data_IF_108710729878
#
_entry.id   IF_108710729878
#
_cell.length_a   1.000
_cell.length_b   1.000
_cell.length_c   1.000
_cell.angle_alpha   90.00
_cell.angle_beta   90.00
_cell.angle_gamma   90.00
#
_symmetry.space_group_name_H-M   'P 1'
#
loop_
_entity.id
_entity.type
_entity.pdbx_description
1 polymer ?
#
# COMPACT_ATOMS: atom_id res chain seq x y z
N UNK A 1 -3.12 57.21 58.00
CA UNK A 1 -4.53 55.94 57.60
C UNK A 1 -4.58 55.48 58.91
N UNK A 2 -5.99 55.59 59.76
CA UNK A 2 -6.52 55.00 60.37
C UNK A 2 -6.48 53.69 60.56
N UNK A 3 -6.83 52.90 61.58
CA UNK A 3 -6.26 50.86 61.55
C UNK A 3 -7.66 50.71 60.84
N UNK A 4 -8.95 51.48 60.92
CA UNK A 4 -9.92 51.19 60.08
C UNK A 4 -9.59 50.81 58.14
N UNK A 5 -8.86 51.91 58.08
CA UNK A 5 -8.92 51.82 56.39
C UNK A 5 -8.09 51.28 56.02
N UNK A 6 -6.89 50.39 56.74
CA UNK A 6 -6.14 49.34 56.66
C UNK A 6 -7.22 48.26 56.53
N UNK A 7 -7.93 48.06 57.53
CA UNK A 7 -8.55 47.16 57.75
C UNK A 7 -9.45 46.73 56.31
N UNK A 8 -10.33 48.30 55.70
CA UNK A 8 -11.10 48.15 54.82
C UNK A 8 -10.23 47.54 53.19
N UNK A 9 -8.95 47.98 53.33
CA UNK A 9 -8.22 47.74 51.79
C UNK A 9 -7.71 46.22 52.01
N UNK A 10 -7.19 45.55 53.10
CA UNK A 10 -7.08 44.17 53.32
C UNK A 10 -8.01 43.25 52.88
N UNK A 11 -9.63 43.64 53.30
CA UNK A 11 -10.53 43.09 53.02
C UNK A 11 -10.78 43.01 50.96
N UNK A 12 -10.27 44.20 50.82
CA UNK A 12 -10.64 44.95 48.93
C UNK A 12 -9.46 43.43 48.60
N UNK A 13 -8.78 43.17 49.20
CA UNK A 13 -7.27 42.66 48.42
C UNK A 13 -7.78 41.40 48.81
N UNK A 14 -8.21 40.84 49.87
CA UNK A 14 -8.24 39.33 50.37
C UNK A 14 -9.80 38.78 49.21
N UNK A 15 -10.49 39.71 49.28
CA UNK A 15 -11.53 39.41 47.67
C UNK A 15 -11.39 39.27 46.18
N UNK A 16 -10.60 40.13 45.97
CA UNK A 16 -9.40 40.36 44.87
C UNK A 16 -8.65 39.00 44.24
N UNK A 17 -8.28 38.35 45.66
CA UNK A 17 -6.91 37.63 45.48
C UNK A 17 -7.91 35.85 45.31
N UNK A 18 -9.21 36.24 46.16
CA UNK A 18 -9.99 34.73 45.96
C UNK A 18 -10.76 35.07 44.10
N UNK A 19 -10.61 36.31 44.01
CA UNK A 19 -11.26 36.12 42.30
C UNK A 19 -10.21 35.83 41.51
N UNK A 20 -9.29 35.74 41.98
CA UNK A 20 -7.41 35.51 40.64
C UNK A 20 -7.77 33.95 40.96
N UNK A 21 -7.60 33.74 42.08
CA UNK A 21 -7.56 32.28 42.26
C UNK A 21 -8.45 31.24 41.75
N UNK A 22 -9.92 32.13 41.86
CA UNK A 22 -10.63 31.20 41.11
C UNK A 22 -10.50 31.12 39.55
N UNK A 23 -10.34 32.38 39.02
CA UNK A 23 -9.68 32.35 37.29
C UNK A 23 -8.58 31.32 37.26
N UNK A 24 -7.18 31.93 38.16
CA UNK A 24 -5.94 30.45 37.78
C UNK A 24 -6.75 29.16 38.10
N UNK A 25 -7.57 28.53 38.86
CA UNK A 25 -7.89 27.38 38.72
C UNK A 25 -8.75 27.04 37.72
N UNK A 26 -9.84 27.80 37.28
CA UNK A 26 -10.39 27.75 35.68
C UNK A 26 -9.25 27.40 34.50
N UNK A 27 -8.41 28.41 34.05
CA UNK A 27 -7.40 28.21 33.33
C UNK A 27 -6.23 27.44 33.46
N UNK A 28 -6.16 26.75 34.78
CA UNK A 28 -4.58 25.74 34.82
C UNK A 28 -6.41 24.07 34.58
N UNK A 29 -7.74 24.15 34.90
CA UNK A 29 -8.20 22.86 34.38
C UNK A 29 -8.30 22.96 32.96
N UNK A 30 -8.53 24.29 31.71
CA UNK A 30 -8.71 24.44 31.02
C UNK A 30 -7.52 24.25 29.99
N UNK A 31 -6.34 24.18 30.63
CA UNK A 31 -4.82 23.72 30.27
C UNK A 31 -4.33 22.49 29.88
N UNK A 32 -5.00 22.10 31.43
CA UNK A 32 -4.68 20.11 31.27
C UNK A 32 -5.86 19.47 30.33
N UNK A 33 -7.26 19.97 30.52
CA UNK A 33 -7.93 19.82 29.45
C UNK A 33 -7.44 19.10 27.73
N UNK A 34 -6.91 21.06 27.44
CA UNK A 34 -6.37 20.88 26.46
C UNK A 34 -5.34 20.24 25.88
N UNK A 35 -3.99 19.70 27.33
CA UNK A 35 -3.17 18.97 27.05
C UNK A 35 -3.78 17.58 26.45
N UNK A 36 -4.77 17.18 27.21
CA UNK A 36 -5.28 15.68 26.93
C UNK A 36 -6.22 15.75 25.95
N UNK A 37 -6.52 16.02 25.16
CA UNK A 37 -7.19 16.56 23.93
C UNK A 37 -5.35 16.12 22.59
N UNK A 38 -4.97 16.85 23.10
CA UNK A 38 -3.15 16.93 22.40
C UNK A 38 -2.75 15.96 22.22
N UNK A 39 -2.87 14.97 23.39
CA UNK A 39 -1.95 13.54 23.48
C UNK A 39 -3.22 12.84 22.44
N UNK A 40 -4.66 12.74 22.71
CA UNK A 40 -5.55 12.38 21.55
C UNK A 40 -5.45 12.29 20.59
N UNK A 41 -5.39 13.30 19.87
CA UNK A 41 -4.58 13.81 18.56
C UNK A 41 -3.53 13.70 18.03
N UNK A 42 -2.72 13.58 18.71
CA UNK A 42 -1.20 12.97 18.77
C UNK A 42 -1.12 11.23 18.40
N UNK A 43 -2.09 10.61 19.16
CA UNK A 43 -1.88 9.52 18.83
C UNK A 43 -2.90 8.99 17.77
N UNK A 44 -4.22 9.55 17.53
CA UNK A 44 -5.06 9.45 16.31
C UNK A 44 -3.97 9.36 15.27
N UNK A 45 -2.85 10.63 15.06
CA UNK A 45 -2.12 11.30 14.15
C UNK A 45 -0.88 10.01 14.05
N UNK A 46 -0.82 9.30 14.96
CA UNK A 46 0.48 8.49 14.63
C UNK A 46 -0.18 7.05 14.19
N UNK A 47 -1.22 6.93 14.55
CA UNK A 47 -2.30 5.57 14.34
C UNK A 47 -2.59 5.78 12.65
N UNK A 48 -3.34 7.12 12.32
CA UNK A 48 -3.16 7.10 10.81
C UNK A 48 -2.00 7.23 9.95
N UNK A 49 -1.11 7.92 10.74
CA UNK A 49 0.35 7.53 9.80
C UNK A 49 0.80 6.37 9.72
N UNK A 50 0.76 5.13 10.80
CA UNK A 50 0.95 3.91 10.55
C UNK A 50 0.27 3.05 9.18
N UNK A 51 -1.23 3.77 9.41
CA UNK A 51 -1.78 3.21 8.20
C UNK A 51 -1.62 3.23 7.29
N UNK A 52 -0.97 4.63 7.18
CA UNK A 52 -0.96 5.38 6.02
C UNK A 52 0.35 4.68 5.46
N UNK A 53 1.26 4.38 5.83
CA UNK A 53 2.61 3.66 5.76
C UNK A 53 2.30 2.04 4.85
N UNK A 54 1.50 1.36 5.71
CA UNK A 54 0.84 0.29 5.39
C UNK A 54 0.34 -0.48 3.76
N UNK A 55 -0.52 1.06 3.80
CA UNK A 55 -1.24 0.94 2.52
C UNK A 55 -0.49 1.66 1.56
N UNK A 56 0.63 2.52 1.57
CA UNK A 56 1.31 2.49 1.05
C UNK A 56 2.24 1.42 0.38
N UNK A 57 3.19 0.64 1.05
CA UNK A 57 3.41 -0.40 1.01
C UNK A 57 3.01 -1.52 0.38
N UNK A 58 1.36 -1.71 0.68
CA UNK A 58 0.61 -2.86 0.33
C UNK A 58 0.45 -2.42 -1.81
N UNK A 59 0.14 -1.01 -1.61
CA UNK A 59 0.41 -0.15 -2.98
C UNK A 59 1.19 -0.08 -4.00
N UNK A 60 2.43 -0.26 -3.09
CA UNK A 60 3.86 -0.72 -3.94
C UNK A 60 3.89 -2.00 -4.44
N UNK A 61 3.79 -3.05 -3.69
CA UNK A 61 3.44 -4.69 -3.95
C UNK A 61 2.59 -4.65 -5.01
N UNK A 62 1.59 -4.19 -5.12
CA UNK A 62 0.54 -4.59 -5.74
C UNK A 62 1.07 -3.97 -7.58
N UNK A 63 1.88 -2.47 -7.52
CA UNK A 63 2.68 -2.24 -8.74
C UNK A 63 3.76 -2.92 -9.15
N UNK A 64 4.41 -3.50 -8.23
CA UNK A 64 5.27 -4.40 -8.67
C UNK A 64 5.26 -6.04 -9.44
N UNK A 65 3.80 -6.12 -8.59
CA UNK A 65 3.23 -7.36 -9.02
C UNK A 65 2.25 -7.02 -10.41
N UNK A 66 1.73 -6.05 -10.19
CA UNK A 66 1.08 -5.58 -11.90
C UNK A 66 2.02 -5.77 -12.97
N UNK A 67 3.33 -5.29 -12.69
CA UNK A 67 4.39 -4.91 -13.80
C UNK A 67 4.78 -6.33 -14.10
N UNK A 68 5.32 -7.18 -13.39
CA UNK A 68 5.83 -8.41 -13.02
C UNK A 68 5.01 -9.73 -13.93
N UNK A 69 3.32 -9.27 -13.90
CA UNK A 69 2.72 -9.39 -14.70
C UNK A 69 2.46 -9.19 -16.18
N UNK A 70 2.73 -8.16 -16.26
CA UNK A 70 2.70 -7.43 -17.74
C UNK A 70 3.80 -7.64 -18.83
N UNK A 71 4.80 -8.23 -17.99
CA UNK A 71 6.31 -8.67 -18.02
C UNK A 71 5.74 -9.99 -18.62
N UNK A 72 5.51 -10.79 -17.85
CA UNK A 72 4.99 -12.31 -18.43
C UNK A 72 3.49 -12.53 -19.67
N UNK A 73 2.85 -11.12 -19.16
CA UNK A 73 1.57 -11.41 -20.27
C UNK A 73 2.82 -11.29 -21.58
N UNK A 74 3.92 -9.99 -21.98
CA UNK A 74 3.99 -9.93 -22.70
C UNK A 74 5.25 -11.12 -23.14
N UNK A 75 5.36 -11.45 -22.73
CA UNK A 75 6.56 -12.75 -23.13
C UNK A 75 5.55 -14.16 -23.71
N UNK A 76 4.47 -14.29 -22.65
CA UNK A 76 3.43 -15.65 -23.50
C UNK A 76 2.60 -14.97 -24.70
N UNK A 77 3.07 -13.52 -24.86
CA UNK A 77 1.76 -13.22 -26.10
C UNK A 77 3.29 -13.37 -27.60
N UNK A 78 4.67 -13.22 -26.92
CA UNK A 78 5.50 -13.17 -28.05
C UNK A 78 5.72 -14.85 -28.02
N UNK A 79 5.52 -15.44 -27.68
CA UNK A 79 5.76 -16.79 -27.59
C UNK A 79 4.67 -18.02 -28.12
N UNK A 80 2.83 -17.64 -27.97
CA UNK A 80 1.63 -17.63 -29.10
C UNK A 80 2.13 -17.42 -30.19
N UNK A 81 2.55 -16.06 -30.73
CA UNK A 81 2.68 -15.50 -32.04
C UNK A 81 3.81 -16.73 -32.36
N UNK A 82 5.20 -17.37 -32.24
CA UNK A 82 5.66 -17.75 -32.73
C UNK A 82 5.11 -19.21 -32.58
N UNK A 83 4.61 -19.71 -32.14
CA UNK A 83 3.80 -21.05 -31.95
C UNK A 83 2.91 -20.87 -33.09
N UNK A 84 1.85 -19.49 -33.22
CA UNK A 84 1.01 -19.70 -34.42
C UNK A 84 1.94 -19.38 -35.90
N UNK A 85 2.73 -19.53 -35.64
CA UNK A 85 3.62 -18.95 -37.23
C UNK A 85 4.28 -20.95 -37.23
N UNK A 86 4.78 -21.23 -36.51
CA UNK A 86 4.84 -22.64 -36.80
C UNK A 86 4.05 -23.60 -37.03
N UNK A 87 2.72 -23.27 -36.53
CA UNK A 87 1.89 -24.09 -36.94
C UNK A 87 1.28 -23.98 -38.08
N UNK A 88 1.36 -21.96 -38.51
CA UNK A 88 1.13 -22.15 -40.20
C UNK A 88 2.16 -22.75 -41.14
N UNK A 89 3.35 -22.49 -40.78
CA UNK A 89 4.27 -23.52 -41.61
C UNK A 89 3.69 -24.78 -41.33
N UNK A 90 3.54 -25.76 -40.56
CA UNK A 90 3.69 -27.04 -40.28
C UNK A 90 2.43 -27.47 -41.29
N UNK A 91 1.06 -26.55 -41.46
CA UNK A 91 0.10 -26.69 -41.91
C UNK A 91 0.52 -26.59 -43.07
N UNK A 92 1.29 -25.96 -43.79
CA UNK A 92 1.32 -25.54 -45.12
C UNK A 92 1.97 -26.74 -45.61
N UNK A 93 2.96 -26.99 -44.60
CA UNK A 93 3.66 -28.44 -45.23
C UNK A 93 2.78 -29.71 -45.48
N UNK A 94 1.99 -29.54 -44.22
CA UNK A 94 1.10 -30.75 -44.46
C UNK A 94 0.29 -31.03 -45.74
N UNK A 95 -0.31 -29.49 -46.63
CA UNK A 95 -0.78 -28.95 -47.19
C UNK A 95 -0.22 -29.49 -48.34
N UNK A 96 1.35 -29.69 -48.65
CA UNK A 96 1.62 -29.60 -49.95
C UNK A 96 1.83 -31.50 -49.67
N UNK A 97 2.26 -31.90 -48.83
CA UNK A 97 2.26 -33.48 -48.55
C UNK A 97 1.32 -34.62 -49.12
N UNK A 98 0.08 -34.02 -48.85
CA UNK A 98 -1.44 -34.49 -48.85
C UNK A 98 -1.66 -34.13 -50.32
N UNK A 99 -1.40 -32.92 -51.20
CA UNK A 99 -1.80 -32.86 -52.32
C UNK A 99 -0.62 -34.01 -52.84
N UNK A 100 0.80 -33.88 -52.67
CA UNK A 100 1.71 -34.75 -53.41
C UNK A 100 1.20 -36.24 -53.46
N UNK A 101 0.62 -36.72 -52.17
CA UNK A 101 0.35 -37.78 -51.45
C UNK A 101 -0.69 -38.00 -52.61
N UNK A 102 -1.98 -37.35 -52.90
CA UNK A 102 -2.90 -37.14 -53.41
C UNK A 102 -2.76 -37.92 -55.28
N UNK A 103 -1.73 -36.70 -55.55
CA UNK A 103 -1.04 -37.27 -56.99
C UNK A 103 -0.70 -38.49 -57.32
N UNK A 104 0.07 -39.17 -56.00
CA UNK A 104 1.05 -40.24 -56.46
C UNK A 104 0.10 -41.40 -56.30
N UNK A 105 -0.53 -41.28 -55.47
CA UNK A 105 -2.06 -42.27 -55.16
C UNK A 105 -3.20 -42.98 -55.87
N UNK A 106 -3.17 -41.57 -56.89
CA UNK A 106 -4.14 -41.88 -58.00
C UNK A 106 -3.47 -42.39 -59.01
N UNK A 107 -1.88 -42.18 -59.33
CA UNK A 107 -1.31 -43.17 -59.96
C UNK A 107 -1.46 -44.28 -59.95
N UNK A 108 -1.06 -44.59 -58.32
CA UNK A 108 -0.52 -46.16 -58.36
C UNK A 108 -1.80 -47.15 -57.90
N UNK A 109 -3.14 -46.19 -57.95
CA UNK A 109 -4.34 -47.25 -57.78
C UNK A 109 -4.93 -47.22 -59.33
N UNK A 110 -4.48 -46.61 -59.82
CA UNK A 110 -4.96 -46.47 -61.62
C UNK A 110 -4.73 -47.51 -62.21
N UNK A 111 -3.43 -48.11 -61.78
CA UNK A 111 -2.71 -49.09 -62.52
C UNK A 111 -2.68 -50.01 -61.63
N UNK A 112 -3.12 -51.38 -61.44
CA UNK A 112 -3.28 -52.59 -60.41
C UNK A 112 -2.46 -53.17 -60.74
N UNK A 113 -1.26 -53.31 -59.89
CA UNK A 113 -0.14 -54.30 -59.90
C UNK A 113 -0.78 -55.96 -59.62
N UNK A 114 -1.79 -56.40 -59.36
CA UNK A 114 -2.46 -57.63 -59.35
C UNK A 114 -3.06 -57.74 -60.77
N UNK A 115 -3.92 -57.09 -61.59
CA UNK A 115 -4.32 -56.70 -62.91
C UNK A 115 -2.68 -57.00 -64.11
N UNK A 116 -1.51 -56.38 -63.59
CA UNK A 116 -0.65 -56.78 -64.76
C UNK A 116 -0.09 -58.50 -64.33
N UNK A 117 0.11 -58.65 -63.13
CA UNK A 117 0.24 -59.73 -62.61
C UNK A 117 -0.70 -60.97 -63.40
N UNK A 118 -1.79 -60.95 -62.99
CA UNK A 118 -2.67 -61.79 -64.02
C UNK A 118 -2.57 -61.93 -65.36
N UNK A 119 -2.19 -60.33 -66.09
CA UNK A 119 -2.26 -60.18 -67.43
C UNK A 119 -0.67 -60.98 -68.21
N UNK A 120 0.62 -61.04 -67.28
CA UNK A 120 2.04 -61.47 -67.32
C UNK A 120 1.89 -63.07 -66.93
N UNK A 121 0.90 -63.75 -66.43
CA UNK A 121 0.57 -65.25 -66.40
C UNK A 121 0.00 -65.73 -67.60
N UNK A 122 -1.12 -64.91 -67.67
CA UNK A 122 -2.03 -65.46 -69.08
C UNK A 122 -1.37 -65.33 -70.34
N UNK A 123 -0.06 -64.64 -70.18
CA UNK A 123 0.55 -64.50 -71.84
C UNK A 123 2.01 -65.57 -71.29
N UNK A 124 2.49 -65.63 -70.38
CA UNK A 124 3.43 -67.25 -69.82
C UNK A 124 2.74 -68.09 -70.15
N UNK A 125 1.51 -68.49 -69.96
CA UNK A 125 0.75 -69.49 -70.18
C UNK A 125 0.29 -69.80 -71.62
N UNK A 126 0.41 -68.44 -72.40
CA UNK A 126 -0.19 -68.81 -73.82
C UNK A 126 1.36 -69.09 -74.62
N UNK A 127 2.58 -68.69 -74.15
CA UNK A 127 3.66 -68.95 -74.65
C UNK A 127 4.25 -70.44 -74.37
N UNK A 128 3.53 -71.22 -73.11
CA UNK A 128 3.82 -72.18 -72.71
C UNK A 128 3.17 -73.80 -73.54
N UNK A 129 1.72 -72.81 -74.00
CA UNK A 129 0.66 -74.25 -74.29
C UNK A 129 -0.07 -73.54 -75.87
N UNK A 130 1.05 -72.72 -76.46
CA UNK A 130 0.77 -73.23 -77.86
C UNK A 130 2.01 -73.48 -79.01
N UNK A 131 1.26 -74.41 -79.74
CA UNK A 131 2.83 -75.14 -80.03
C UNK A 131 2.67 -74.02 -81.51
N UNK A 132 3.81 -73.81 -82.35
CA UNK A 132 3.51 -73.57 -83.49
C UNK A 132 3.56 -72.01 -83.79
N UNK A 133 4.30 -71.06 -82.89
CA UNK A 133 3.78 -69.79 -82.35
C UNK A 133 4.91 -69.19 -83.40
N UNK A 134 4.87 -68.21 -84.35
CA UNK A 134 5.92 -67.49 -84.91
C UNK A 134 6.97 -66.85 -83.98
N UNK A 135 8.01 -66.57 -84.59
CA UNK A 135 9.33 -65.97 -84.25
C UNK A 135 9.21 -64.80 -83.79
N UNK A 136 8.36 -64.01 -84.17
CA UNK A 136 8.01 -62.64 -84.37
C UNK A 136 6.70 -62.34 -83.24
N UNK A 137 5.46 -63.57 -83.01
CA UNK A 137 4.74 -63.09 -82.24
C UNK A 137 5.20 -63.57 -80.61
N UNK A 138 6.03 -64.89 -80.40
CA UNK A 138 6.68 -64.84 -79.17
C UNK A 138 7.41 -63.34 -78.89
N UNK A 139 8.46 -63.06 -80.01
CA UNK A 139 9.05 -61.45 -79.20
C UNK A 139 8.42 -60.57 -78.77
N UNK A 140 7.01 -60.37 -79.54
CA UNK A 140 5.51 -60.04 -78.67
C UNK A 140 5.37 -59.51 -77.72
N UNK A 141 5.08 -60.70 -77.74
CA UNK A 141 4.44 -61.34 -75.97
C UNK A 141 5.95 -61.38 -75.06
N UNK A 142 7.16 -61.49 -75.45
CA UNK A 142 7.98 -61.15 -74.35
C UNK A 142 8.28 -59.50 -74.20
N UNK A 143 8.21 -59.15 -75.40
CA UNK A 143 8.52 -57.39 -75.29
C UNK A 143 7.23 -56.72 -74.29
N UNK A 144 5.92 -57.40 -74.41
CA UNK A 144 4.68 -57.20 -73.66
C UNK A 144 5.11 -57.43 -71.71
N UNK A 145 5.74 -58.66 -71.62
CA UNK A 145 5.73 -58.91 -70.58
C UNK A 145 6.79 -58.16 -69.84
N UNK A 146 7.79 -57.70 -70.54
CA UNK A 146 8.88 -56.96 -70.12
C UNK A 146 8.67 -55.45 -69.90
N UNK A 147 7.48 -55.02 -70.61
CA UNK A 147 6.51 -53.56 -70.21
C UNK A 147 6.13 -53.44 -69.08
N UNK A 148 5.28 -54.80 -68.80
CA UNK A 148 4.67 -54.92 -67.70
C UNK A 148 5.24 -55.49 -66.75
N UNK A 149 6.70 -56.14 -66.67
CA UNK A 149 7.41 -56.27 -65.37
C UNK A 149 7.96 -54.84 -65.01
N UNK A 150 8.14 -53.90 -65.97
CA UNK A 150 8.94 -52.53 -65.91
C UNK A 150 8.06 -51.66 -65.49
N UNK A 151 6.48 -51.65 -65.47
CA UNK A 151 5.35 -51.16 -64.73
C UNK A 151 5.12 -51.48 -63.44
N UNK A 152 5.00 -52.49 -63.57
CA UNK A 152 5.18 -53.08 -62.09
C UNK A 152 6.14 -53.13 -60.95
N UNK A 153 7.59 -52.47 -61.49
CA UNK A 153 8.48 -51.93 -60.31
C UNK A 153 8.29 -51.19 -60.65
N UNK A 154 8.17 -50.14 -61.29
CA UNK A 154 7.91 -48.21 -61.53
C UNK A 154 6.37 -48.23 -60.30
N UNK A 155 5.47 -49.01 -60.20
CA UNK A 155 4.05 -49.10 -59.47
C UNK A 155 4.65 -49.12 -58.02
N UNK A 156 5.83 -50.36 -58.10
CA UNK A 156 6.33 -50.81 -56.23
C UNK A 156 7.16 -49.77 -55.95
N UNK A 157 8.07 -48.69 -56.81
CA UNK A 157 8.93 -48.13 -56.05
C UNK A 157 7.76 -46.40 -56.01
N UNK A 158 6.79 -46.75 -56.43
CA UNK A 158 5.48 -45.36 -55.98
C UNK A 158 5.11 -45.88 -54.60
N UNK A 159 4.62 -46.99 -54.43
CA UNK A 159 3.63 -47.47 -53.48
C UNK A 159 5.27 -47.56 -51.82
N UNK A 160 6.23 -47.82 -51.74
CA UNK A 160 7.17 -47.41 -51.40
C UNK A 160 7.18 -45.92 -50.98
N UNK A 161 7.44 -44.85 -52.71
CA UNK A 161 7.37 -43.66 -51.87
C UNK A 161 5.99 -42.99 -51.04
N UNK A 162 4.79 -43.32 -51.69
CA UNK A 162 3.34 -42.76 -50.93
C UNK A 162 3.71 -43.30 -49.84
N UNK A 163 4.35 -44.98 -49.06
CA UNK A 163 4.27 -45.51 -47.70
C UNK A 163 5.32 -44.00 -47.07
N UNK A 164 6.04 -43.92 -47.28
CA UNK A 164 7.08 -42.71 -46.85
C UNK A 164 6.69 -41.34 -46.15
N UNK A 165 5.94 -40.81 -47.88
CA UNK A 165 5.09 -39.59 -47.56
C UNK A 165 4.15 -39.52 -46.65
N UNK A 166 3.64 -40.90 -46.91
CA UNK A 166 2.00 -41.10 -45.10
C UNK A 166 2.71 -40.96 -43.93
N UNK A 167 3.82 -41.83 -43.33
CA UNK A 167 4.63 -41.52 -42.54
C UNK A 167 4.98 -40.31 -41.91
N UNK A 168 5.88 -39.48 -43.00
CA UNK A 168 6.08 -37.48 -42.67
C UNK A 168 4.71 -36.78 -42.35
N UNK A 169 3.68 -37.37 -43.37
CA UNK A 169 2.28 -36.68 -43.17
C UNK A 169 2.01 -37.04 -41.78
N UNK A 170 1.69 -38.00 -41.41
CA UNK A 170 0.90 -38.62 -39.85
C UNK A 170 2.15 -37.75 -38.81
N UNK A 171 3.63 -37.50 -39.05
CA UNK A 171 4.59 -37.31 -38.23
C UNK A 171 3.96 -35.19 -38.31
N UNK A 172 4.11 -35.02 -39.02
CA UNK A 172 3.72 -33.73 -38.78
C UNK A 172 2.44 -33.17 -38.67
N UNK A 173 1.14 -33.86 -38.78
CA UNK A 173 -0.21 -34.01 -38.27
C UNK A 173 -0.02 -34.21 -37.14
N UNK A 174 0.87 -35.40 -36.28
CA UNK A 174 0.56 -35.31 -34.81
C UNK A 174 1.78 -33.89 -34.44
N UNK A 175 2.50 -33.13 -34.51
CA UNK A 175 3.20 -32.01 -34.02
C UNK A 175 2.01 -30.64 -34.49
N UNK A 176 1.38 -31.30 -35.27
CA UNK A 176 0.33 -29.85 -35.60
C UNK A 176 -0.37 -29.78 -34.43
N UNK A 177 -0.88 -31.48 -33.79
CA UNK A 177 -2.06 -31.13 -32.80
C UNK A 177 -0.95 -30.58 -31.51
N UNK A 178 -0.42 -31.57 -31.30
CA UNK A 178 0.60 -31.04 -30.38
C UNK A 178 0.73 -29.12 -29.78
N UNK A 179 1.27 -28.61 -30.88
CA UNK A 179 1.37 -27.44 -31.54
C UNK A 179 -0.24 -26.92 -30.89
N UNK A 180 -1.43 -27.10 -31.46
CA UNK A 180 -2.62 -27.15 -31.07
C UNK A 180 -3.10 -27.10 -29.59
N UNK A 181 -2.45 -27.73 -28.95
CA UNK A 181 -2.75 -27.93 -27.50
C UNK A 181 -1.71 -27.06 -26.70
N UNK A 182 -0.55 -26.94 -26.98
CA UNK A 182 -0.01 -25.69 -26.56
C UNK A 182 -0.08 -24.34 -26.73
N UNK A 183 -1.47 -24.57 -27.95
CA UNK A 183 -1.96 -22.97 -27.64
C UNK A 183 -3.20 -22.88 -27.27
N UNK A 184 -3.74 -23.60 -26.74
CA UNK A 184 -4.73 -23.87 -26.05
C UNK A 184 -4.61 -23.79 -24.40
N UNK A 185 -3.19 -24.56 -24.13
CA UNK A 185 -3.08 -24.09 -22.88
C UNK A 185 -1.90 -22.58 -22.11
N UNK A 186 -1.42 -22.08 -23.40
CA UNK A 186 -0.93 -20.47 -22.65
C UNK A 186 -2.12 -19.78 -23.44
N UNK A 187 -3.14 -20.11 -24.22
CA UNK A 187 -4.20 -19.13 -24.57
C UNK A 187 -4.80 -18.92 -23.03
N UNK A 188 -4.97 -20.20 -22.29
CA UNK A 188 -5.71 -20.42 -20.92
C UNK A 188 -4.69 -19.24 -19.84
N UNK A 189 -3.57 -20.05 -19.67
CA UNK A 189 -2.69 -18.73 -19.07
C UNK A 189 -2.90 -17.67 -19.34
N UNK A 190 -2.99 -17.00 -20.43
CA UNK A 190 -2.88 -15.23 -20.32
C UNK A 190 -4.05 -15.17 -20.32
N UNK A 191 -5.30 -15.65 -20.56
CA UNK A 191 -6.82 -15.13 -19.33
C UNK A 191 -6.44 -15.35 -18.17
N UNK A 192 -6.10 -16.22 -17.55
CA UNK A 192 -5.98 -16.12 -15.99
C UNK A 192 -4.84 -14.87 -15.45
N UNK A 193 -4.00 -14.50 -16.40
CA UNK A 193 -2.67 -13.56 -16.00
C UNK A 193 -3.64 -12.19 -16.39
N UNK A 194 -4.26 -11.86 -17.16
CA UNK A 194 -5.58 -10.71 -17.86
C UNK A 194 -6.38 -10.08 -16.30
N UNK A 195 -7.32 -11.66 -16.46
CA UNK A 195 -8.15 -11.35 -14.67
C UNK A 195 -7.50 -11.20 -13.76
N UNK A 196 -6.30 -12.08 -13.23
CA UNK A 196 -5.18 -11.40 -12.25
C UNK A 196 -4.96 -9.75 -12.27
N UNK A 197 -4.32 -9.57 -13.59
CA UNK A 197 -4.36 -7.57 -13.96
C UNK A 197 -5.57 -6.90 -13.41
N UNK A 198 -6.65 -7.45 -13.63
CA UNK A 198 -7.94 -6.60 -13.81
C UNK A 198 -7.83 -6.53 -11.98
N UNK A 199 -8.22 -7.29 -11.50
CA UNK A 199 -8.23 -7.71 -9.99
C UNK A 199 -7.22 -6.73 -9.20
N UNK A 200 -5.91 -7.06 -9.29
CA UNK A 200 -5.15 -6.06 -9.14
C UNK A 200 -4.85 -4.33 -9.56
N UNK A 201 -6.17 -3.99 -10.62
CA UNK A 201 -5.99 -3.08 -11.56
C UNK A 201 -7.10 -2.14 -10.42
N UNK A 202 -8.16 -2.85 -9.72
CA UNK A 202 -9.12 -3.01 -8.22
C UNK A 202 -8.74 -2.34 -7.40
N UNK A 203 -8.01 -2.88 -7.16
CA UNK A 203 -7.16 -3.02 -5.55
C UNK A 203 -6.13 -1.90 -5.48
N UNK A 204 -5.54 -1.74 -6.42
CA UNK A 204 -4.78 -0.46 -6.78
C UNK A 204 -5.88 0.53 -6.37
N UNK A 205 -7.02 0.42 -7.11
CA UNK A 205 -7.91 1.85 -7.29
C UNK A 205 -7.97 2.25 -5.61
N UNK A 206 -8.99 1.23 -5.28
CA UNK A 206 -9.00 1.20 -3.50
C UNK A 206 -7.94 1.61 -2.96
N UNK A 207 -6.92 1.29 -2.97
CA UNK A 207 -5.98 1.65 -2.14
C UNK A 207 -5.41 2.64 -2.55
N UNK A 208 -5.71 3.34 -3.64
CA UNK A 208 -5.33 4.78 -3.98
C UNK A 208 -6.52 5.64 -3.18
N UNK A 209 -7.89 5.50 -3.15
CA UNK A 209 -8.82 6.13 -2.54
C UNK A 209 -8.18 6.32 -0.92
N UNK A 210 -8.30 4.99 -0.16
CA UNK A 210 -8.06 4.98 0.89
C UNK A 210 -6.67 5.31 1.66
N UNK A 211 -5.12 6.04 0.31
CA UNK A 211 -4.68 6.86 0.89
C UNK A 211 -5.17 8.12 0.61
N UNK A 212 -5.95 8.81 -0.54
CA UNK A 212 -6.29 10.30 -0.39
C UNK A 212 -7.61 10.32 0.91
N UNK A 213 -7.81 9.32 1.37
CA UNK A 213 -8.83 10.13 2.99
C UNK A 213 -7.67 10.10 3.85
N UNK A 214 -6.60 8.54 3.92
CA UNK A 214 -6.23 9.05 4.89
C UNK A 214 -5.24 10.00 5.20
N UNK A 215 -4.65 10.25 4.36
CA UNK A 215 -4.05 11.77 4.14
C UNK A 215 -4.73 13.02 4.07
N UNK A 216 -6.16 13.22 3.79
CA UNK A 216 -7.27 13.89 3.95
C UNK A 216 -7.21 14.22 5.37
N UNK A 217 -7.93 13.14 5.85
CA UNK A 217 -7.75 13.17 7.35
C UNK A 217 -6.64 13.32 8.45
N UNK A 218 -5.05 12.94 7.84
CA UNK A 218 -3.91 13.05 8.25
C UNK A 218 -4.32 14.49 8.75
N UNK A 219 -4.11 15.14 7.08
CA UNK A 219 -4.30 17.03 7.18
C UNK A 219 -4.85 17.58 7.94
N UNK A 220 -6.26 17.42 8.29
CA UNK A 220 -7.22 17.87 9.09
C UNK A 220 -6.86 17.72 10.43
N UNK A 221 -6.04 16.19 10.95
CA UNK A 221 -5.83 16.19 12.98
C UNK A 221 -4.80 17.21 12.63
N UNK A 222 -3.60 16.64 11.88
CA UNK A 222 -2.73 18.38 11.88
C UNK A 222 -3.26 20.17 12.12
N UNK A 223 -3.99 20.18 11.32
CA UNK A 223 -4.82 21.59 11.54
C UNK A 223 -5.16 21.87 13.23
N UNK A 224 -6.01 20.94 13.68
CA UNK A 224 -7.00 20.49 15.23
C UNK A 224 -5.66 20.66 15.89
N UNK A 225 -4.30 20.04 15.76
CA UNK A 225 -3.14 20.10 16.84
C UNK A 225 -2.72 21.21 16.60
N UNK A 226 -2.38 22.08 15.56
CA UNK A 226 -1.57 23.00 15.95
C UNK A 226 -2.77 24.16 16.57
N UNK A 227 -4.40 24.30 16.18
CA UNK A 227 -5.18 25.31 16.66
C UNK A 227 -4.81 24.79 18.04
N UNK A 228 -4.99 23.58 19.06
CA UNK A 228 -4.76 23.13 20.13
C UNK A 228 -3.85 23.74 21.01
N UNK A 229 -2.55 23.72 20.07
CA UNK A 229 -1.17 24.22 20.31
C UNK A 229 -1.19 25.26 20.69
N UNK A 230 -1.68 26.67 19.88
CA UNK A 230 -2.08 28.08 19.73
C UNK A 230 -3.14 28.07 21.08
N UNK A 231 -4.12 27.60 20.86
CA UNK A 231 -4.69 27.74 22.35
C UNK A 231 -4.34 27.32 23.91
N UNK A 232 -3.88 26.14 23.18
CA UNK A 232 -2.64 26.04 25.04
C UNK A 232 -1.32 27.01 24.86
N UNK A 233 -0.52 27.52 24.37
CA UNK A 233 0.03 29.15 24.15
C UNK A 233 -0.80 29.91 25.06
N UNK A 234 -1.77 30.20 24.63
CA UNK A 234 -2.63 31.59 25.29
C UNK A 234 -3.09 31.05 26.33
N UNK A 235 -3.37 30.16 26.45
CA UNK A 235 -4.00 29.46 27.94
C UNK A 235 -2.36 29.89 29.09
N UNK A 236 -1.62 29.35 28.51
CA UNK A 236 -0.07 28.96 29.17
C UNK A 236 0.42 30.30 30.01
N UNK A 237 0.03 31.60 28.49
CA UNK A 237 0.44 33.06 28.69
C UNK A 237 -0.90 33.70 30.19
N UNK A 238 -1.72 33.36 30.10
CA UNK A 238 -2.41 33.45 31.00
C UNK A 238 -2.93 33.47 32.15
N UNK A 239 -2.70 32.01 32.49
CA UNK A 239 -1.81 31.37 33.67
C UNK A 239 -0.61 32.04 34.15
N UNK A 240 0.51 32.27 33.57
CA UNK A 240 1.71 33.03 33.94
C UNK A 240 1.19 34.74 34.21
N UNK A 241 0.43 35.48 33.43
CA UNK A 241 0.25 36.77 33.76
C UNK A 241 -0.58 36.47 34.97
N UNK A 242 -2.03 35.95 35.22
CA UNK A 242 -2.54 35.96 36.56
C UNK A 242 -1.82 35.43 37.92
N UNK A 243 -0.81 34.10 37.64
CA UNK A 243 -0.17 33.75 38.32
C UNK A 243 1.24 34.60 38.79
N UNK A 244 1.26 35.70 38.19
CA UNK A 244 2.04 37.05 38.50
C UNK A 244 0.74 38.21 39.29
N UNK A 245 -0.43 37.88 38.80
CA UNK A 245 -0.92 39.02 39.31
C UNK A 245 -1.32 38.61 41.01
N UNK A 246 -1.80 37.59 41.27
CA UNK A 246 -1.99 36.48 42.56
C UNK A 246 -0.55 37.07 43.25
N UNK A 247 1.02 36.86 43.24
CA UNK A 247 1.92 36.93 43.89
C UNK A 247 1.66 38.29 43.89
N UNK A 248 1.90 39.01 43.08
CA UNK A 248 1.72 40.73 43.61
C UNK A 248 1.31 40.99 44.36
N UNK A 249 -0.26 40.69 44.33
CA UNK A 249 -1.42 40.84 45.58
C UNK A 249 -0.93 40.68 47.22
N UNK A 250 -0.29 39.04 46.65
CA UNK A 250 0.00 38.63 47.56
C UNK A 250 0.88 39.20 48.48
N UNK A 251 1.83 39.51 48.12
CA UNK A 251 3.03 40.55 48.54
C UNK A 251 2.58 42.07 49.43
N UNK A 252 1.89 42.68 48.55
CA UNK A 252 0.61 44.04 48.70
C UNK A 252 0.37 43.53 50.33
N UNK A 253 -0.95 42.64 49.90
CA UNK A 253 -1.02 41.99 51.78
C UNK A 253 -0.30 41.60 52.54
N UNK A 254 0.77 41.29 52.16
CA UNK A 254 1.57 40.72 53.34
C UNK A 254 2.35 42.35 53.69
N UNK A 255 2.55 42.75 52.92
CA UNK A 255 3.20 44.22 53.11
C UNK A 255 2.19 45.30 54.07
N UNK A 256 0.99 45.07 54.01
CA UNK A 256 -0.39 45.85 54.34
C UNK A 256 -0.14 45.00 55.85
N UNK A 257 0.03 43.97 56.09
CA UNK A 257 -0.35 42.99 57.31
C UNK A 257 0.97 44.06 58.61
N UNK A 258 2.14 43.70 57.38
CA UNK A 258 3.67 44.54 58.37
C UNK A 258 2.96 45.93 58.79
N UNK A 259 2.43 47.02 58.09
CA UNK A 259 2.16 47.88 58.28
C UNK A 259 1.16 48.21 59.34
N UNK A 260 0.28 47.10 59.29
CA UNK A 260 -1.14 46.99 60.71
C UNK A 260 -0.19 46.64 61.64
N UNK A 261 0.55 45.62 61.54
CA UNK A 261 1.20 45.59 62.77
C UNK A 261 2.29 46.35 63.14
N UNK A 262 2.96 46.98 62.80
CA UNK A 262 3.82 48.08 63.20
C UNK A 262 2.84 49.20 63.31
N UNK A 263 1.94 49.78 62.98
CA UNK A 263 0.72 50.73 63.22
C UNK A 263 0.32 50.22 64.91
N UNK A 264 -0.30 49.18 64.74
CA UNK A 264 -0.80 48.86 66.17
C UNK A 264 0.17 48.49 67.09
N UNK A 265 1.11 48.31 66.89
CA UNK A 265 2.15 47.94 68.08
C UNK A 265 2.46 49.70 68.26
N UNK A 266 2.66 50.79 67.78
CA UNK A 266 3.32 52.17 67.83
C UNK A 266 1.75 52.65 68.27
N UNK A 267 0.41 52.29 67.74
CA UNK A 267 -0.56 53.06 68.65
C UNK A 267 -0.56 52.25 70.37
N UNK A 268 -0.23 50.71 70.15
CA UNK A 268 -0.08 50.75 72.18
C UNK A 268 0.80 51.18 72.51
N UNK A 269 2.30 51.47 71.94
CA UNK A 269 3.25 52.41 72.43
C UNK A 269 2.68 53.78 72.64
N UNK A 270 2.07 54.65 71.96
CA UNK A 270 2.01 56.07 72.40
C UNK A 270 0.70 56.10 73.57
N UNK A 271 0.12 54.95 73.40
CA UNK A 271 -1.34 54.79 74.44
C UNK A 271 -0.02 54.71 75.51
N UNK A 272 0.43 53.75 75.81
CA UNK A 272 0.72 53.22 76.95
C UNK A 272 2.30 54.35 77.45
N UNK A 273 2.93 55.63 76.44
CA UNK A 273 3.44 56.47 76.91
C UNK A 273 2.53 58.20 77.29
N UNK A 274 1.31 58.29 76.83
CA UNK A 274 0.55 58.62 77.33
C UNK A 274 0.02 58.39 79.17
N UNK A 275 -0.57 56.84 78.58
CA UNK A 275 -0.81 56.12 80.21
C UNK A 275 0.22 56.68 81.08
N UNK A 276 1.33 56.12 80.67
CA UNK A 276 3.19 56.67 81.88
C UNK A 276 3.27 58.22 81.92
N UNK A 277 2.74 58.95 81.21
CA UNK A 277 2.71 60.65 80.93
C UNK A 277 1.72 61.27 82.55
N UNK A 278 0.53 60.43 82.36
CA UNK A 278 -0.34 60.89 82.72
C UNK A 278 -0.18 60.41 84.53
N UNK A 279 0.36 59.15 84.96
CA UNK A 279 0.89 58.83 85.82
C UNK A 279 1.68 59.67 86.55
N UNK A 280 2.97 60.05 85.33
CA UNK A 280 4.01 61.18 85.78
C UNK A 280 3.55 62.60 86.37
N UNK A 281 2.50 62.95 85.41
CA UNK A 281 2.12 64.59 85.92
C UNK A 281 0.93 64.51 87.07
N UNK A 282 0.44 62.68 87.58
CA UNK A 282 0.02 63.10 88.88
C UNK A 282 0.52 62.13 90.37
N UNK A 283 2.25 62.49 89.73
CA UNK A 283 2.71 62.12 91.01
C UNK A 283 3.17 61.15 91.76
N UNK A 284 2.30 59.68 90.25
CA UNK A 284 2.32 58.32 90.82
C UNK A 284 3.70 57.36 90.98
N UNK A 285 4.46 56.40 91.54
CA UNK A 285 5.62 55.96 91.19
C UNK A 285 5.43 55.41 90.09
N UNK A 286 6.62 55.64 89.04
CA UNK A 286 6.94 54.72 88.09
C UNK A 286 7.36 53.92 88.23
N UNK A 287 7.52 52.40 87.46
CA UNK A 287 8.57 51.58 87.31
C UNK A 287 9.49 51.41 86.51
N UNK A 288 11.02 51.54 86.68
CA UNK A 288 11.94 51.38 86.05
C UNK A 288 11.66 51.32 84.48
N UNK A 289 10.96 50.32 84.45
CA UNK A 289 10.52 49.78 83.27
C UNK A 289 9.62 50.78 82.45
N UNK A 290 8.49 51.16 82.76
CA UNK A 290 7.85 52.80 82.47
C UNK A 290 8.47 53.77 82.03
N UNK A 291 9.63 54.00 82.97
CA UNK A 291 10.64 55.44 82.51
C UNK A 291 11.82 54.78 81.24
N UNK A 292 12.51 53.49 81.18
CA UNK A 292 12.25 53.25 80.26
C UNK A 292 11.62 52.76 78.50
N UNK A 293 10.67 52.64 78.78
CA UNK A 293 9.28 52.74 77.58
C UNK A 293 9.26 54.46 77.21
N UNK A 294 9.32 55.34 78.44
CA UNK A 294 9.50 57.31 77.91
C UNK A 294 10.58 57.81 77.57
N UNK A 295 12.05 57.10 77.75
CA UNK A 295 13.40 57.93 77.44
C UNK A 295 14.44 56.86 76.78
N UNK A 296 13.43 55.40 76.38
CA UNK A 296 14.73 54.26 75.83
C UNK A 296 14.63 54.88 74.42
N UNK A 297 15.87 54.71 73.72
CA UNK A 297 16.13 55.48 72.11
C UNK A 297 15.50 54.52 71.71
N UNK A 298 15.21 55.46 70.32
CA UNK A 298 14.76 54.75 69.27
C UNK A 298 15.85 53.82 68.54
N UNK A 299 16.85 53.36 69.09
CA UNK A 299 18.40 52.84 68.13
C UNK A 299 17.84 51.16 68.39
N UNK A 300 17.58 50.41 67.33
CA UNK A 300 17.53 49.45 66.55
C UNK A 300 17.17 49.68 65.15
N UNK A 301 18.03 49.26 64.35
CA UNK A 301 17.75 48.60 62.93
C UNK A 301 16.85 47.57 62.77
#
# INVERSE_FOLDING_TARGET
>A
MGISDIDALEKELQVKLASVREELQKLIIERDNIKLELQKTREELSDKISKLKKSKEELKNVREELNSLYNSLNTLKNDLSQLRNKLKEHISQAKKLSSELKKISSIATRESIDNMKEEIEKLEWMLITTPNLSLEEEKRIVERISQLERKMREISVYQRDVFELHMKYEELDAEIDNLKKELKDKGEALNQIRERISQLKDTREKLKKEIAETVSSITELKKKREELKGKLKEVINAVNSKSKEYKEILKELNSLRERREHSRTDFILKRKKEEVKSKIEKGERVTLYELYLMYGDEEKT
#
